data_IF_626511604988
#
_entry.id   IF_626511604988
#
_cell.length_a   1.000
_cell.length_b   1.000
_cell.length_c   1.000
_cell.angle_alpha   90.00
_cell.angle_beta   90.00
_cell.angle_gamma   90.00
#
_symmetry.space_group_name_H-M   'P 1'
#
loop_
_entity.id
_entity.type
_entity.pdbx_description
1 polymer ?
#
# COMPACT_ATOMS: atom_id res chain seq x y z
N UNK A 1 -15.10 -37.83 22.58
CA UNK A 1 -14.46 -36.75 22.04
C UNK A 1 -14.43 -35.26 22.41
N UNK A 2 -12.90 -34.85 22.35
CA UNK A 2 -12.80 -33.86 23.39
C UNK A 2 -13.23 -32.72 21.67
N UNK A 3 -14.12 -32.13 21.61
CA UNK A 3 -14.74 -30.79 21.02
C UNK A 3 -13.25 -30.02 20.55
N UNK A 4 -12.62 -29.52 19.58
CA UNK A 4 -11.72 -29.14 19.22
C UNK A 4 -12.54 -27.25 19.54
N UNK A 5 -12.09 -26.35 20.26
CA UNK A 5 -12.23 -25.24 20.34
C UNK A 5 -11.73 -24.70 19.14
N UNK A 6 -12.30 -24.85 18.42
CA UNK A 6 -11.28 -23.49 16.92
C UNK A 6 -11.61 -22.00 17.07
N UNK A 7 -10.30 -21.56 16.65
CA UNK A 7 -10.02 -19.69 17.09
C UNK A 7 -10.87 -19.42 16.39
N UNK A 8 -11.44 -17.90 16.65
CA UNK A 8 -11.48 -17.25 16.02
C UNK A 8 -11.59 -17.26 14.42
N UNK A 9 -10.23 -16.78 14.39
CA UNK A 9 -9.44 -16.74 12.66
C UNK A 9 -10.19 -18.01 11.75
N UNK A 10 -10.04 -19.36 12.76
CA UNK A 10 -10.52 -20.94 11.94
C UNK A 10 -11.78 -20.68 11.66
N UNK A 11 -12.63 -19.62 12.70
CA UNK A 11 -13.97 -19.68 12.02
C UNK A 11 -14.44 -18.97 11.09
N UNK A 12 -13.73 -17.72 11.36
CA UNK A 12 -14.20 -16.64 10.14
C UNK A 12 -13.34 -16.99 8.60
N UNK A 13 -12.19 -17.81 8.66
CA UNK A 13 -11.79 -18.06 7.01
C UNK A 13 -12.65 -19.15 6.76
N UNK A 14 -13.32 -20.38 7.60
CA UNK A 14 -14.27 -20.96 7.08
C UNK A 14 -15.43 -20.51 6.68
N UNK A 15 -16.06 -19.55 7.25
CA UNK A 15 -16.89 -18.76 6.49
C UNK A 15 -17.00 -18.53 5.54
N UNK A 16 -15.54 -17.69 5.10
CA UNK A 16 -15.15 -16.95 3.88
C UNK A 16 -15.47 -17.98 3.10
N UNK A 17 -14.64 -19.18 3.22
CA UNK A 17 -14.01 -20.42 2.10
C UNK A 17 -15.58 -21.16 1.91
N UNK A 18 -16.43 -20.69 2.57
CA UNK A 18 -17.71 -21.60 2.45
C UNK A 18 -18.60 -20.70 1.64
N UNK A 19 -18.41 -19.39 1.46
CA UNK A 19 -19.70 -18.31 0.44
C UNK A 19 -19.30 -18.41 -0.55
N UNK A 20 -20.14 -18.55 -1.64
CA UNK A 20 -19.71 -18.27 -2.80
C UNK A 20 -19.25 -17.18 -3.62
N UNK A 21 -19.96 -15.86 -2.92
CA UNK A 21 -20.23 -14.38 -3.45
C UNK A 21 -18.58 -14.07 -2.91
N UNK A 22 -17.78 -14.61 -2.02
CA UNK A 22 -16.86 -14.56 -1.74
C UNK A 22 -15.59 -15.46 -2.52
N UNK A 23 -15.80 -16.39 -2.78
CA UNK A 23 -15.06 -17.44 -3.90
C UNK A 23 -15.13 -16.00 -5.00
N UNK A 24 -16.25 -15.83 -6.09
CA UNK A 24 -16.49 -14.98 -6.66
C UNK A 24 -15.80 -13.44 -6.85
N UNK A 25 -15.54 -13.25 -5.27
CA UNK A 25 -14.92 -12.07 -5.57
C UNK A 25 -13.17 -12.36 -5.84
N UNK A 26 -12.80 -13.56 -5.43
CA UNK A 26 -11.14 -13.79 -5.61
C UNK A 26 -10.84 -13.44 -7.46
N UNK A 27 -11.71 -13.42 -8.29
CA UNK A 27 -11.47 -13.26 -9.36
C UNK A 27 -10.70 -12.27 -9.53
N UNK A 28 -11.61 -10.91 -9.21
CA UNK A 28 -11.25 -9.62 -9.23
C UNK A 28 -11.34 -8.64 -8.04
N UNK A 29 -11.03 -8.94 -6.85
CA UNK A 29 -11.19 -8.26 -5.21
C UNK A 29 -11.91 -6.98 -5.26
N UNK A 30 -11.03 -6.08 -5.63
CA UNK A 30 -11.92 -4.59 -6.31
C UNK A 30 -12.77 -4.47 -7.08
N UNK A 31 -12.39 -4.68 -8.12
CA UNK A 31 -13.59 -5.10 -9.34
C UNK A 31 -14.62 -5.89 -8.90
N UNK A 32 -14.80 -6.74 -7.96
CA UNK A 32 -15.78 -7.44 -8.12
C UNK A 32 -16.92 -6.80 -6.96
N UNK A 33 -16.53 -6.13 -5.86
CA UNK A 33 -16.70 -5.18 -4.77
C UNK A 33 -17.58 -4.65 -5.72
N UNK A 34 -16.82 -3.46 -6.51
CA UNK A 34 -17.31 -2.22 -7.40
C UNK A 34 -18.50 -2.78 -8.49
N UNK A 35 -18.17 -3.42 -8.68
CA UNK A 35 -19.59 -4.23 -9.65
C UNK A 35 -20.80 -4.63 -8.48
N UNK A 36 -20.52 -5.43 -7.55
CA UNK A 36 -21.57 -5.77 -6.73
C UNK A 36 -22.13 -4.20 -5.91
N UNK A 37 -21.21 -3.36 -5.99
CA UNK A 37 -22.25 -2.08 -5.32
C UNK A 37 -22.75 -1.52 -6.25
N UNK A 38 -22.38 -1.50 -7.86
CA UNK A 38 -23.15 -0.81 -8.78
C UNK A 38 -24.55 -1.50 -8.96
N UNK A 39 -24.37 -2.91 -8.63
CA UNK A 39 -25.44 -3.94 -8.95
C UNK A 39 -26.36 -3.43 -7.97
N UNK A 40 -26.12 -3.17 -6.58
CA UNK A 40 -26.92 -2.93 -5.78
C UNK A 40 -27.61 -1.64 -5.80
N UNK A 41 -26.99 -0.35 -6.13
CA UNK A 41 -27.53 0.72 -6.76
C UNK A 41 -28.47 0.91 -7.56
N UNK A 42 -28.29 -0.01 -8.77
CA UNK A 42 -29.49 -0.06 -9.53
C UNK A 42 -30.71 -0.50 -8.98
N UNK A 43 -30.69 -1.06 -7.97
CA UNK A 43 -32.14 -1.94 -7.46
C UNK A 43 -32.90 -0.79 -7.09
N UNK A 44 -34.07 -1.16 -7.62
CA UNK A 44 -35.43 -0.20 -7.30
C UNK A 44 -36.40 -0.62 -6.70
N UNK A 45 -36.53 -0.29 -5.47
CA UNK A 45 -38.31 -0.84 -4.68
C UNK A 45 -38.48 0.76 -4.42
N UNK A 46 -40.19 0.85 -4.98
CA UNK A 46 -41.09 1.53 -4.39
C UNK A 46 -40.32 2.68 -5.52
N UNK A 47 -39.94 3.01 -6.39
CA UNK A 47 -39.93 4.25 -7.29
C UNK A 47 -38.58 5.28 -6.53
N UNK A 48 -37.48 3.96 -5.77
CA UNK A 48 -36.50 4.80 -4.89
C UNK A 48 -35.19 3.23 -5.13
N UNK A 49 -34.07 3.98 -5.08
CA UNK A 49 -32.83 3.07 -4.86
C UNK A 49 -32.40 2.97 -3.73
N UNK A 50 -32.77 2.18 -2.80
CA UNK A 50 -32.66 2.61 -1.36
C UNK A 50 -30.99 2.23 -0.91
N UNK A 51 -30.07 1.45 -1.74
CA UNK A 51 -28.52 1.63 -1.42
C UNK A 51 -27.83 2.38 -1.69
N UNK A 52 -28.43 3.65 -2.58
CA UNK A 52 -28.04 5.14 -2.32
C UNK A 52 -27.56 5.50 -0.70
N UNK A 53 -28.19 4.81 0.11
CA UNK A 53 -28.25 5.37 1.44
C UNK A 53 -26.67 4.69 2.48
N UNK A 54 -26.45 3.60 1.64
CA UNK A 54 -24.73 3.13 1.70
C UNK A 54 -24.14 4.05 2.31
N UNK A 55 -23.81 4.83 0.73
CA UNK A 55 -22.62 6.06 0.31
C UNK A 55 -22.86 7.44 0.65
N UNK A 56 -24.32 7.76 1.07
CA UNK A 56 -25.00 9.20 1.02
C UNK A 56 -25.85 9.36 2.08
N UNK A 57 -25.61 9.05 3.53
CA UNK A 57 -26.86 8.96 4.81
C UNK A 57 -27.98 9.92 3.71
N UNK A 58 -28.76 9.58 4.14
CA UNK A 58 -30.19 10.71 4.57
C UNK A 58 -30.25 11.14 2.96
N UNK A 59 -30.05 10.27 1.98
CA UNK A 59 -30.16 11.30 0.80
C UNK A 59 -31.41 11.14 0.24
N UNK A 60 -32.74 10.82 0.68
CA UNK A 60 -34.31 11.13 0.02
C UNK A 60 -34.68 12.04 0.97
N UNK A 61 -34.18 12.25 2.21
CA UNK A 61 -34.98 12.91 3.61
C UNK A 61 -34.12 14.47 3.35
N UNK A 62 -33.18 14.21 2.36
CA UNK A 62 -32.58 15.71 2.46
C UNK A 62 -32.66 16.31 0.48
N UNK A 63 -34.06 15.30 0.15
CA UNK A 63 -34.38 15.56 -0.99
C UNK A 63 -33.54 15.85 -2.21
N UNK A 64 -32.81 14.28 -2.33
CA UNK A 64 -32.33 13.87 -3.21
C UNK A 64 -32.83 13.01 -4.23
N UNK A 65 -31.99 13.24 -5.58
CA UNK A 65 -32.92 12.29 -6.69
C UNK A 65 -32.04 11.41 -7.06
N UNK A 66 -31.90 10.15 -6.93
CA UNK A 66 -30.76 9.55 -7.89
C UNK A 66 -30.61 9.46 -9.67
N UNK A 67 -29.89 9.51 -10.30
CA UNK A 67 -30.03 9.88 -11.65
C UNK A 67 -29.44 8.72 -12.51
N UNK A 68 -27.97 8.24 -11.95
CA UNK A 68 -27.32 7.32 -12.63
C UNK A 68 -25.83 6.77 -11.68
N UNK A 69 -25.47 5.77 -11.86
CA UNK A 69 -24.52 4.52 -11.28
C UNK A 69 -23.84 4.39 -12.63
N UNK A 70 -22.41 4.63 -12.50
CA UNK A 70 -21.33 4.07 -13.98
C UNK A 70 -20.75 3.67 -12.90
N UNK A 71 -19.42 2.51 -14.02
CA UNK A 71 -18.62 1.95 -13.53
C UNK A 71 -17.04 2.43 -14.34
N UNK A 72 -16.11 2.50 -13.68
CA UNK A 72 -14.92 2.50 -14.40
C UNK A 72 -14.77 4.04 -15.21
N UNK A 73 -15.47 4.33 -15.22
CA UNK A 73 -15.73 5.96 -15.66
C UNK A 73 -14.15 7.03 -15.78
N UNK A 74 -13.23 7.08 -16.53
CA UNK A 74 -12.07 7.69 -16.55
C UNK A 74 -11.45 6.87 -15.30
N UNK A 75 -11.23 5.81 -15.55
CA UNK A 75 -10.07 5.22 -14.50
C UNK A 75 -11.03 5.33 -12.66
N UNK A 76 -12.09 5.83 -12.58
CA UNK A 76 -12.59 5.48 -11.36
C UNK A 76 -13.12 4.54 -11.16
N UNK A 77 -13.61 3.88 -10.32
CA UNK A 77 -14.52 2.55 -9.55
C UNK A 77 -16.01 3.10 -9.96
N UNK A 78 -16.60 3.78 -9.05
CA UNK A 78 -17.79 3.93 -9.20
C UNK A 78 -17.87 5.60 -9.45
N UNK A 79 -19.10 6.10 -10.68
CA UNK A 79 -19.48 7.39 -10.01
C UNK A 79 -20.81 7.28 -10.22
N UNK A 80 -21.19 7.66 -9.16
CA UNK A 80 -22.81 8.12 -8.93
C UNK A 80 -23.03 9.73 -9.13
N UNK A 81 -24.37 9.42 -10.18
CA UNK A 81 -24.98 11.00 -10.32
C UNK A 81 -26.10 11.38 -9.98
N UNK A 82 -26.53 12.39 -9.16
CA UNK A 82 -27.53 12.50 -8.43
C UNK A 82 -28.61 14.16 -8.45
N UNK A 83 -29.54 14.27 -8.37
CA UNK A 83 -29.64 15.78 -8.10
C UNK A 83 -30.07 16.10 -6.53
N UNK A 84 -29.80 17.31 -6.26
CA UNK A 84 -30.02 17.92 -4.73
C UNK A 84 -30.96 18.07 -4.74
N UNK A 85 -31.54 18.90 -3.86
CA UNK A 85 -32.83 19.38 -2.98
C UNK A 85 -33.12 21.04 -4.16
N UNK A 86 -32.24 21.42 -4.59
CA UNK A 86 -32.37 22.64 -5.27
C UNK A 86 -32.14 22.02 -7.07
N UNK A 87 -32.16 20.69 -7.35
CA UNK A 87 -32.39 20.47 -8.33
C UNK A 87 -30.94 20.57 -9.79
N UNK A 88 -30.24 20.96 -8.80
CA UNK A 88 -28.39 21.09 -8.97
C UNK A 88 -27.73 19.52 -9.62
N UNK A 89 -26.97 19.28 -10.50
CA UNK A 89 -26.30 18.30 -10.80
C UNK A 89 -25.18 17.67 -9.60
N UNK A 90 -25.02 16.65 -8.69
CA UNK A 90 -24.06 16.78 -7.90
C UNK A 90 -23.44 15.42 -8.56
N UNK A 91 -21.62 14.97 -8.57
CA UNK A 91 -21.30 13.92 -8.41
C UNK A 91 -20.38 13.42 -7.56
N UNK A 92 -20.81 11.99 -6.90
CA UNK A 92 -20.04 11.14 -5.64
C UNK A 92 -18.89 10.52 -6.86
N UNK A 93 -17.75 10.17 -6.48
CA UNK A 93 -16.88 9.41 -6.88
C UNK A 93 -16.87 8.22 -5.61
N UNK A 94 -16.97 7.38 -6.10
CA UNK A 94 -16.24 5.85 -4.58
C UNK A 94 -14.49 5.27 -5.43
N UNK A 95 -13.90 5.37 -4.80
CA UNK A 95 -12.84 4.48 -4.94
C UNK A 95 -12.42 3.75 -4.27
N UNK A 96 -12.54 2.24 -4.89
CA UNK A 96 -12.68 0.91 -3.93
C UNK A 96 -10.63 0.63 -3.72
N UNK A 97 -10.43 0.70 -2.40
CA UNK A 97 -8.49 0.22 -2.39
C UNK A 97 -8.71 -0.65 -1.56
N UNK A 98 -8.35 -1.78 -1.96
CA UNK A 98 -7.99 -2.76 -1.14
C UNK A 98 -6.95 -3.57 -0.99
N UNK A 99 -6.13 -3.33 -2.35
CA UNK A 99 -4.67 -3.72 -2.78
C UNK A 99 -3.68 -2.68 -2.66
N UNK A 100 -3.91 -1.51 -2.32
CA UNK A 100 -2.84 -0.47 -2.11
C UNK A 100 -3.54 0.81 -1.63
N UNK A 101 -2.68 1.86 -1.38
CA UNK A 101 -3.16 2.83 -0.60
C UNK A 101 -3.02 3.93 -1.86
N UNK A 102 -4.12 4.54 -1.76
CA UNK A 102 -4.32 5.99 -3.00
C UNK A 102 -3.78 6.48 -2.57
N UNK A 103 -2.93 8.00 -4.17
CA UNK A 103 -1.97 8.66 -3.42
C UNK A 103 -2.82 10.01 -3.61
N UNK A 104 -2.32 11.08 -2.56
CA UNK A 104 -2.76 12.32 -3.08
C UNK A 104 -2.96 12.73 -4.49
N UNK A 105 -2.01 12.79 -5.06
CA UNK A 105 -1.94 12.80 -6.61
C UNK A 105 -2.91 12.12 -7.74
N UNK A 106 -3.26 11.06 -7.22
CA UNK A 106 -3.99 9.94 -7.88
C UNK A 106 -5.63 11.14 -7.47
N UNK A 107 -5.73 11.15 -6.25
CA UNK A 107 -7.19 11.44 -5.95
C UNK A 107 -7.13 13.28 -6.65
N UNK A 108 -6.34 14.21 -6.77
CA UNK A 108 -6.28 14.98 -7.34
C UNK A 108 -6.73 15.43 -8.54
N UNK A 109 -5.84 14.42 -9.35
CA UNK A 109 -6.58 14.25 -10.71
C UNK A 109 -7.70 13.64 -11.33
N UNK A 110 -8.16 12.80 -10.26
CA UNK A 110 -9.71 12.42 -10.19
C UNK A 110 -10.54 14.22 -10.44
N UNK A 111 -10.27 14.76 -9.18
CA UNK A 111 -10.63 16.31 -9.40
C UNK A 111 -10.67 16.90 -10.30
N UNK A 112 -9.50 17.37 -10.59
CA UNK A 112 -9.10 17.93 -12.38
C UNK A 112 -9.74 17.62 -13.35
N UNK A 113 -9.76 16.00 -14.03
CA UNK A 113 -10.40 15.18 -15.05
C UNK A 113 -11.92 15.43 -14.76
N UNK A 114 -12.68 15.70 -13.82
CA UNK A 114 -14.11 15.72 -13.48
C UNK A 114 -14.49 17.28 -13.54
N UNK A 115 -13.75 17.93 -12.45
CA UNK A 115 -13.94 19.16 -12.37
C UNK A 115 -14.00 20.35 -13.03
N UNK A 116 -14.07 19.50 -14.78
CA UNK A 116 -13.91 20.70 -16.08
C UNK A 116 -15.45 21.30 -16.12
N UNK A 117 -16.36 20.44 -15.17
CA UNK A 117 -17.89 20.94 -15.92
C UNK A 117 -19.06 21.71 -14.85
N UNK A 118 -17.96 22.84 -14.17
CA UNK A 118 -19.22 23.18 -12.65
C UNK A 118 -19.67 22.51 -12.08
N UNK A 119 -19.51 20.87 -12.17
CA UNK A 119 -20.18 20.00 -11.03
C UNK A 119 -19.56 20.17 -9.39
N UNK A 120 -20.22 20.03 -8.81
CA UNK A 120 -20.15 19.69 -7.62
C UNK A 120 -19.60 17.92 -7.41
N UNK A 121 -18.52 18.13 -6.82
CA UNK A 121 -17.78 16.85 -6.88
C UNK A 121 -17.26 16.58 -5.58
N UNK A 122 -17.73 15.09 -4.82
CA UNK A 122 -17.15 14.71 -3.59
C UNK A 122 -16.46 13.44 -3.84
N UNK A 123 -16.07 12.97 -2.79
CA UNK A 123 -15.44 11.75 -2.83
C UNK A 123 -15.13 10.59 -1.67
N UNK A 124 -15.68 9.20 -2.27
CA UNK A 124 -15.51 8.22 -0.98
C UNK A 124 -14.16 7.25 -1.36
N UNK A 125 -12.93 7.21 -0.50
CA UNK A 125 -12.41 5.86 -0.53
C UNK A 125 -12.88 5.11 0.26
N UNK A 126 -13.04 3.72 0.15
CA UNK A 126 -13.15 2.58 0.90
C UNK A 126 -12.03 1.46 0.64
N UNK A 127 -12.25 1.03 1.59
CA UNK A 127 -11.21 -0.41 1.84
C UNK A 127 -10.88 -1.02 3.21
N UNK A 128 -10.39 -1.57 3.56
CA UNK A 128 -10.35 -2.82 4.73
C UNK A 128 -9.68 -2.24 5.50
N UNK A 129 -8.80 -0.84 5.72
CA UNK A 129 -7.84 -0.35 6.40
C UNK A 129 -7.67 1.39 6.20
N UNK A 130 -7.65 2.23 6.75
CA UNK A 130 -7.69 4.22 6.06
C UNK A 130 -5.43 3.86 6.82
N UNK A 131 -5.35 4.08 5.44
CA UNK A 131 -4.02 4.09 5.84
C UNK A 131 -3.61 5.47 5.19
N UNK A 132 -4.34 6.80 5.12
CA UNK A 132 -3.78 8.19 4.86
C UNK A 132 -4.57 8.83 5.70
N UNK A 133 -3.95 9.74 6.45
CA UNK A 133 -4.71 10.43 7.55
C UNK A 133 -6.11 11.32 7.16
N UNK A 134 -7.19 10.95 7.66
CA UNK A 134 -8.54 11.55 7.15
C UNK A 134 -8.52 13.08 6.66
N UNK A 135 -7.38 13.28 7.74
CA UNK A 135 -7.18 15.04 7.70
C UNK A 135 -6.93 15.31 6.24
N UNK A 136 -5.91 14.41 5.55
CA UNK A 136 -4.98 14.27 4.54
C UNK A 136 -6.12 14.52 3.17
N UNK A 137 -7.52 13.69 3.20
CA UNK A 137 -8.05 13.47 2.10
C UNK A 137 -8.88 14.63 1.46
N UNK A 138 -8.89 15.75 2.72
CA UNK A 138 -9.62 17.01 2.08
C UNK A 138 -11.11 16.73 1.70
N UNK A 139 -11.81 16.88 0.40
CA UNK A 139 -13.13 16.99 0.36
C UNK A 139 -13.42 15.51 0.06
N UNK A 140 -12.61 14.31 0.25
CA UNK A 140 -12.59 12.79 0.37
C UNK A 140 -12.88 12.15 1.81
N UNK A 141 -14.05 11.46 1.63
CA UNK A 141 -14.31 10.78 3.27
C UNK A 141 -13.37 9.01 3.38
N UNK A 142 -13.01 8.69 4.57
CA UNK A 142 -12.88 7.51 4.20
C UNK A 142 -14.28 6.73 4.89
N UNK A 143 -14.55 5.68 3.95
CA UNK A 143 -15.67 4.61 4.23
C UNK A 143 -15.29 3.10 4.37
N UNK A 144 -15.20 2.55 5.31
CA UNK A 144 -14.41 1.16 5.84
C UNK A 144 -15.84 0.20 5.35
N UNK A 145 -15.27 -1.11 4.73
CA UNK A 145 -15.64 -2.27 4.32
C UNK A 145 -16.85 -2.60 5.73
N UNK A 146 -16.80 -2.16 7.13
CA UNK A 146 -17.56 -2.58 8.04
C UNK A 146 -18.81 -1.70 7.97
N UNK A 147 -18.31 -0.42 7.66
CA UNK A 147 -19.60 0.62 7.82
C UNK A 147 -20.28 0.43 6.82
N UNK A 148 -19.78 0.12 5.63
CA UNK A 148 -20.21 -0.22 4.07
C UNK A 148 -21.61 -2.14 4.44
N UNK A 149 -20.72 -2.54 4.95
CA UNK A 149 -21.57 -4.19 5.46
C UNK A 149 -22.77 -3.79 6.62
N UNK A 150 -22.19 -3.09 7.28
CA UNK A 150 -23.63 -2.51 8.01
C UNK A 150 -24.66 -1.66 8.17
N UNK A 151 -24.55 -0.96 6.79
CA UNK A 151 -25.25 0.22 6.10
C UNK A 151 -25.99 -0.79 5.38
N UNK A 152 -25.85 -1.58 4.68
CA UNK A 152 -26.17 -2.35 3.45
C UNK A 152 -27.58 -3.41 4.80
N UNK A 153 -26.69 -3.98 5.60
CA UNK A 153 -27.68 -4.67 6.30
C UNK A 153 -28.76 -4.08 7.17
N UNK A 154 -28.60 -2.83 7.43
CA UNK A 154 -29.47 -1.93 7.73
C UNK A 154 -30.76 -1.68 6.77
N UNK A 155 -30.12 -1.69 5.56
CA UNK A 155 -30.98 -1.59 4.79
C UNK A 155 -31.92 -2.26 4.26
N UNK A 156 -31.31 -3.70 4.12
CA UNK A 156 -31.85 -5.02 3.78
C UNK A 156 -32.83 -5.79 4.75
N UNK A 157 -32.60 -4.97 6.42
CA UNK A 157 -34.04 -5.00 7.22
C UNK A 157 -35.01 -4.49 6.84
N UNK A 158 -34.80 -3.43 6.36
CA UNK A 158 -36.26 -2.69 5.92
C UNK A 158 -36.85 -3.72 4.58
N UNK A 159 -36.20 -4.13 3.75
CA UNK A 159 -36.30 -4.08 2.50
C UNK A 159 -36.10 -6.02 2.50
N UNK A 160 -36.35 -6.70 3.58
CA UNK A 160 -36.15 -7.86 3.68
C UNK A 160 -37.28 -9.40 2.20
N UNK A 161 -38.33 -8.65 1.51
CA UNK A 161 -38.54 -9.27 0.70
C UNK A 161 -38.14 -8.96 -0.63
N UNK A 162 -37.33 -8.17 -1.04
CA UNK A 162 -36.35 -8.35 -1.84
C UNK A 162 -36.12 -9.90 -2.70
N UNK A 163 -36.31 -10.55 -3.38
CA UNK A 163 -35.88 -11.41 -4.59
C UNK A 163 -34.34 -11.69 -4.08
N UNK A 164 -33.86 -11.27 -4.18
CA UNK A 164 -32.10 -11.00 -3.64
C UNK A 164 -31.78 -10.87 -2.89
N UNK A 165 -32.62 -10.29 -1.15
CA UNK A 165 -31.93 -10.14 0.10
C UNK A 165 -31.28 -11.21 0.41
N UNK A 166 -31.37 -12.40 -0.04
CA UNK A 166 -30.05 -13.78 0.60
C UNK A 166 -28.99 -13.27 0.17
N UNK A 167 -28.18 -12.43 -1.09
CA UNK A 167 -27.41 -12.41 -1.61
C UNK A 167 -26.82 -11.58 -1.02
N UNK A 168 -27.93 -10.76 -1.05
CA UNK A 168 -27.36 -9.03 -0.40
C UNK A 168 -26.48 -8.78 1.15
N UNK A 169 -27.20 -9.98 1.73
CA UNK A 169 -27.21 -10.51 3.13
C UNK A 169 -26.16 -11.12 3.04
N UNK A 170 -25.54 -12.07 3.00
CA UNK A 170 -24.28 -13.02 2.72
C UNK A 170 -22.82 -12.10 2.24
N UNK A 171 -23.27 -11.13 1.01
CA UNK A 171 -22.44 -10.18 0.74
C UNK A 171 -21.69 -9.02 1.71
N UNK A 172 -22.60 -9.09 2.63
CA UNK A 172 -22.42 -8.15 3.98
C UNK A 172 -22.02 -8.47 4.92
N UNK A 173 -22.21 -9.91 5.37
CA UNK A 173 -21.80 -10.59 5.80
C UNK A 173 -21.04 -10.96 5.97
N UNK A 174 -20.24 -11.18 4.39
CA UNK A 174 -18.76 -11.67 3.72
C UNK A 174 -17.70 -10.56 4.17
N UNK A 175 -17.96 -9.61 3.90
CA UNK A 175 -17.37 -7.99 3.78
C UNK A 175 -17.07 -8.15 5.65
N UNK A 176 -17.94 -8.29 6.18
CA UNK A 176 -17.78 -7.96 7.64
C UNK A 176 -16.85 -8.94 8.40
N UNK A 177 -16.54 -10.03 7.63
CA UNK A 177 -16.30 -11.15 8.81
C UNK A 177 -14.63 -10.68 8.08
N UNK A 178 -14.73 -10.25 6.83
CA UNK A 178 -13.32 -10.18 5.77
C UNK A 178 -12.57 -9.05 6.42
N UNK A 179 -13.13 -8.01 7.06
CA UNK A 179 -12.69 -7.21 7.71
C UNK A 179 -12.20 -7.15 9.15
N UNK A 180 -13.40 -7.55 9.70
CA UNK A 180 -12.70 -8.16 11.33
C UNK A 180 -11.51 -9.39 11.33
N UNK A 181 -11.20 -10.01 10.61
CA UNK A 181 -10.13 -10.71 10.12
C UNK A 181 -9.22 -10.34 10.34
N UNK A 182 -8.87 -9.08 8.82
CA UNK A 182 -7.97 -8.32 9.13
C UNK A 182 -7.68 -7.11 10.10
N UNK A 183 -8.62 -6.96 11.20
CA UNK A 183 -8.44 -5.84 12.11
C UNK A 183 -7.59 -6.82 12.92
N UNK A 184 -8.53 -8.24 13.58
CA UNK A 184 -7.59 -9.49 14.39
C UNK A 184 -5.98 -9.54 13.96
N UNK A 185 -5.85 -9.91 12.65
CA UNK A 185 -4.38 -9.43 12.19
C UNK A 185 -3.91 -8.47 12.32
N UNK A 186 -4.45 -7.16 11.85
CA UNK A 186 -3.85 -5.86 12.20
C UNK A 186 -3.20 -5.90 13.61
N UNK A 187 -3.64 -5.97 14.48
CA UNK A 187 -3.72 -5.73 16.20
C UNK A 187 -2.61 -6.94 16.67
N UNK A 188 -2.66 -8.35 16.06
CA UNK A 188 -2.15 -9.46 16.73
C UNK A 188 -0.50 -8.97 16.13
N UNK A 189 -0.31 -8.26 14.75
CA UNK A 189 0.91 -7.87 14.53
C UNK A 189 1.66 -6.53 14.66
N UNK A 190 0.70 -5.84 15.73
CA UNK A 190 1.17 -3.92 15.43
C UNK A 190 2.50 -4.28 16.06
N UNK A 191 3.02 -3.25 15.49
CA UNK A 191 4.74 -2.92 15.59
C UNK A 191 5.81 -3.98 14.96
N UNK A 192 5.38 -4.98 13.77
CA UNK A 192 5.78 -6.29 13.60
C UNK A 192 5.96 -5.87 11.53
N UNK A 193 7.31 -6.07 11.02
CA UNK A 193 7.29 -6.33 9.79
C UNK A 193 6.80 -7.68 9.32
N UNK A 194 5.77 -7.72 8.25
CA UNK A 194 5.39 -9.35 7.74
C UNK A 194 5.45 -9.03 6.31
N UNK A 195 6.33 -10.53 6.22
CA UNK A 195 6.46 -11.02 4.79
C UNK A 195 5.58 -12.21 4.24
N UNK A 196 4.26 -12.32 4.89
CA UNK A 196 3.44 -13.49 4.45
C UNK A 196 2.45 -13.53 5.73
N UNK A 197 1.24 -14.28 5.63
CA UNK A 197 0.32 -14.70 6.48
C UNK A 197 0.10 -16.22 5.65
N UNK A 198 0.31 -17.24 6.89
CA UNK A 198 -0.48 -18.55 6.32
C UNK A 198 -1.77 -18.10 5.95
N UNK A 199 -2.51 -17.62 7.36
CA UNK A 199 -4.28 -18.09 7.24
C UNK A 199 -4.42 -17.37 6.09
N UNK A 200 -4.26 -16.01 6.06
CA UNK A 200 -5.03 -15.26 4.67
C UNK A 200 -4.27 -15.47 3.53
N UNK A 201 -3.11 -16.53 2.95
CA UNK A 201 -2.89 -17.38 2.20
C UNK A 201 -3.99 -18.14 1.68
N UNK A 202 -4.67 -18.57 2.84
CA UNK A 202 -5.44 -19.86 2.24
C UNK A 202 -7.16 -19.15 2.06
N UNK A 203 -6.84 -18.17 1.98
CA UNK A 203 -8.39 -16.74 1.44
C UNK A 203 -8.05 -15.88 -0.02
N UNK A 204 -6.54 -16.22 0.06
CA UNK A 204 -5.49 -15.77 -1.17
C UNK A 204 -5.40 -14.04 -0.75
N UNK A 205 -5.68 -13.34 0.72
CA UNK A 205 -5.40 -12.13 1.05
C UNK A 205 -4.06 -12.03 1.39
N UNK A 206 -2.89 -12.80 1.49
CA UNK A 206 -1.53 -12.58 2.02
C UNK A 206 -1.16 -11.39 1.30
N UNK A 207 -1.61 -11.33 0.55
CA UNK A 207 -0.33 -10.38 -0.30
C UNK A 207 -1.03 -8.61 -0.10
N UNK A 208 -2.14 -8.87 -0.34
CA UNK A 208 -3.00 -7.29 0.38
C UNK A 208 -2.42 -7.30 1.68
N UNK A 209 -2.52 -7.73 2.78
CA UNK A 209 -2.25 -7.97 4.18
C UNK A 209 -0.55 -7.27 3.88
N UNK A 210 0.64 -7.95 3.78
CA UNK A 210 1.53 -7.63 3.09
C UNK A 210 2.18 -6.35 2.94
N UNK A 211 0.82 -5.91 1.83
CA UNK A 211 1.15 -4.71 1.34
C UNK A 211 1.03 -3.35 2.55
N UNK A 212 -0.34 -3.50 3.07
CA UNK A 212 -0.72 -3.00 4.36
C UNK A 212 0.41 -2.69 5.21
N UNK A 213 0.86 -3.92 5.54
CA UNK A 213 1.93 -3.54 6.62
C UNK A 213 2.97 -3.30 6.10
N UNK A 214 3.28 -3.15 4.92
CA UNK A 214 4.70 -2.78 4.52
C UNK A 214 4.34 -1.15 4.19
N UNK A 215 3.10 -0.74 4.18
CA UNK A 215 3.13 0.79 4.11
C UNK A 215 2.59 1.54 5.54
N UNK A 216 2.21 0.58 6.90
CA UNK A 216 2.62 0.96 8.13
C UNK A 216 3.47 1.21 8.40
N UNK A 217 4.37 0.36 7.99
CA UNK A 217 5.81 0.17 8.37
C UNK A 217 6.84 1.45 7.38
N UNK A 218 6.72 1.38 6.13
CA UNK A 218 7.37 2.60 5.64
C UNK A 218 6.77 4.22 5.61
N UNK A 219 5.92 4.61 6.88
CA UNK A 219 5.26 5.51 7.59
C UNK A 219 6.10 5.84 8.91
N UNK A 220 5.60 4.67 9.57
CA UNK A 220 6.85 4.53 11.00
C UNK A 220 8.47 5.11 10.96
N UNK A 221 8.67 4.45 9.67
CA UNK A 221 10.47 4.83 8.98
C UNK A 221 9.98 6.44 9.08
N UNK A 222 9.19 6.45 8.09
CA UNK A 222 9.43 8.24 7.48
C UNK A 222 9.13 9.04 8.91
N UNK A 223 8.36 8.93 9.92
CA UNK A 223 8.29 9.51 10.90
C UNK A 223 9.36 9.43 11.97
N UNK A 224 9.92 8.27 11.67
CA UNK A 224 11.67 8.42 12.49
C UNK A 224 12.80 8.85 12.07
N UNK A 225 12.86 8.95 10.53
CA UNK A 225 13.34 9.52 10.33
C UNK A 225 13.96 11.26 10.14
N UNK A 226 15.02 11.45 10.75
CA UNK A 226 15.85 12.55 10.87
C UNK A 226 17.03 13.09 9.86
N UNK A 227 17.66 12.49 8.80
CA UNK A 227 17.96 13.08 7.80
C UNK A 227 17.91 14.61 6.92
N UNK A 228 19.23 15.43 6.68
CA UNK A 228 18.93 16.37 5.84
C UNK A 228 19.44 16.26 4.70
N UNK A 229 18.78 16.83 3.17
CA UNK A 229 20.26 17.16 2.22
C UNK A 229 21.53 17.43 2.59
N UNK A 230 22.42 17.21 1.40
CA UNK A 230 23.97 17.80 1.63
C UNK A 230 24.23 17.73 0.34
N UNK A 231 24.72 19.17 0.32
CA UNK A 231 25.37 19.45 -0.75
C UNK A 231 24.06 19.14 -2.38
N UNK A 232 24.43 18.41 -3.14
CA UNK A 232 24.07 17.48 -4.25
C UNK A 232 23.27 15.77 -4.03
N UNK A 233 23.56 16.03 -2.99
CA UNK A 233 22.87 14.46 -2.38
C UNK A 233 21.52 15.31 -1.64
N UNK A 234 19.94 14.41 -2.39
CA UNK A 234 18.45 14.60 -1.80
C UNK A 234 18.38 13.88 -0.48
N UNK A 235 17.79 14.43 0.13
CA UNK A 235 17.34 13.91 1.42
C UNK A 235 16.73 12.49 1.63
N UNK A 236 17.19 11.51 2.34
CA UNK A 236 16.10 10.26 2.31
C UNK A 236 14.99 9.93 2.48
N UNK A 237 14.11 9.25 1.79
CA UNK A 237 12.79 9.56 2.16
C UNK A 237 12.36 8.01 1.98
N UNK A 238 11.93 7.01 3.23
CA UNK A 238 11.47 5.84 2.79
C UNK A 238 10.66 5.22 1.76
N UNK A 239 11.00 4.93 0.47
CA UNK A 239 9.97 4.81 -0.57
C UNK A 239 9.46 3.06 -0.43
N UNK A 240 8.00 2.69 -0.91
CA UNK A 240 7.55 0.98 -0.54
C UNK A 240 7.54 0.90 -2.52
N UNK A 241 7.98 -0.50 -2.66
CA UNK A 241 7.27 -0.82 -3.85
C UNK A 241 7.26 -2.32 -3.65
N UNK A 242 6.37 -3.21 -4.51
CA UNK A 242 6.37 -4.27 -4.59
C UNK A 242 6.68 -5.38 -5.64
N UNK A 243 7.54 -6.15 -5.57
CA UNK A 243 8.53 -6.98 -6.66
C UNK A 243 8.18 -8.57 -5.88
N UNK A 244 7.68 -8.83 -6.73
CA UNK A 244 7.25 -10.90 -7.07
C UNK A 244 6.91 -11.34 -5.50
N UNK A 245 5.49 -10.12 -5.19
CA UNK A 245 4.73 -10.69 -3.39
C UNK A 245 5.92 -9.63 -3.01
N UNK A 246 6.69 -9.34 -2.69
CA UNK A 246 8.06 -9.66 -1.94
C UNK A 246 7.61 -7.73 -1.55
N UNK A 247 7.46 -7.22 -0.33
CA UNK A 247 7.99 -5.81 0.04
C UNK A 247 9.33 -5.44 -0.48
N UNK A 248 9.16 -4.68 -0.81
CA UNK A 248 10.96 -3.36 -0.69
C UNK A 248 10.61 -1.99 -0.88
N UNK A 249 11.02 -2.05 0.95
CA UNK A 249 11.39 -0.71 1.19
C UNK A 249 12.82 0.11 1.44
N UNK A 250 13.40 1.08 0.39
CA UNK A 250 14.13 1.56 -0.07
C UNK A 250 14.41 2.85 0.62
N UNK A 251 15.97 3.13 1.23
CA UNK A 251 15.71 4.57 1.81
C UNK A 251 17.47 4.79 1.69
N UNK A 252 17.35 5.87 0.52
CA UNK A 252 18.21 6.08 0.44
C UNK A 252 18.64 7.71 0.29
N UNK A 253 20.25 8.24 0.69
CA UNK A 253 20.90 9.35 -0.20
C UNK A 253 21.04 9.42 -1.35
N UNK A 254 20.27 10.12 -2.98
CA UNK A 254 20.67 9.96 -4.01
C UNK A 254 21.17 11.16 -4.14
N UNK A 255 22.55 11.33 -4.82
CA UNK A 255 23.57 11.88 -5.43
C UNK A 255 22.87 12.65 -6.89
N UNK A 256 22.66 14.11 -7.40
CA UNK A 256 21.86 14.48 -8.28
C UNK A 256 23.29 15.35 -9.17
N UNK A 257 23.46 15.61 -10.25
CA UNK A 257 23.84 16.14 -11.15
C UNK A 257 23.91 17.89 -10.78
N UNK A 258 24.80 18.45 -10.34
CA UNK A 258 24.44 20.33 -9.99
C UNK A 258 24.08 20.86 -11.74
N UNK A 259 23.00 21.62 -11.06
CA UNK A 259 22.49 22.55 -12.23
C UNK A 259 21.04 21.41 -13.21
N UNK A 260 21.38 19.86 -12.81
CA UNK A 260 20.01 19.58 -13.11
C UNK A 260 19.64 18.17 -12.14
N UNK A 261 19.00 18.60 -11.55
CA UNK A 261 18.40 17.92 -10.15
C UNK A 261 17.70 16.97 -10.20
N UNK A 262 16.90 16.54 -11.68
CA UNK A 262 16.62 15.06 -12.11
C UNK A 262 17.03 14.47 -12.23
N UNK A 263 18.46 14.26 -12.21
CA UNK A 263 19.75 13.12 -13.14
C UNK A 263 20.37 12.69 -11.75
N UNK A 264 19.71 11.99 -12.13
CA UNK A 264 20.84 10.69 -10.39
C UNK A 264 21.80 10.49 -10.77
N UNK A 265 23.31 10.77 -10.44
CA UNK A 265 24.65 10.49 -10.63
C UNK A 265 24.77 8.91 -9.59
N UNK A 266 24.07 8.69 -9.15
CA UNK A 266 24.01 7.71 -7.86
C UNK A 266 23.49 7.42 -6.87
N UNK A 267 23.45 6.66 -5.64
CA UNK A 267 22.97 6.42 -4.15
C UNK A 267 23.61 5.35 -3.42
N UNK A 268 23.76 5.81 -2.67
CA UNK A 268 24.05 4.66 -1.02
C UNK A 268 22.79 4.79 0.61
N UNK A 269 22.69 4.11 0.96
CA UNK A 269 21.51 4.12 1.66
C UNK A 269 21.22 2.42 2.62
N UNK A 270 19.70 1.99 2.65
CA UNK A 270 19.47 1.02 3.32
C UNK A 270 18.22 0.37 2.26
N UNK A 271 18.24 -0.78 2.02
CA UNK A 271 17.14 -1.75 1.51
C UNK A 271 16.58 -2.88 2.36
N UNK A 272 15.33 -2.65 2.00
CA UNK A 272 14.80 -3.86 3.01
C UNK A 272 13.94 -4.96 2.41
N UNK A 273 14.10 -6.18 1.77
CA UNK A 273 13.09 -7.08 0.89
C UNK A 273 13.02 -8.83 2.01
N UNK A 274 11.82 -8.58 2.00
CA UNK A 274 11.83 -10.00 2.32
C UNK A 274 11.96 -9.64 3.72
N UNK A 275 12.84 -11.11 3.98
CA UNK A 275 13.80 -11.65 5.47
C UNK A 275 14.97 -11.02 5.35
N UNK A 276 15.16 -10.12 4.30
CA UNK A 276 16.75 -9.54 4.14
C UNK A 276 16.62 -7.88 4.33
N UNK A 277 17.86 -7.46 5.17
CA UNK A 277 18.36 -6.17 5.29
C UNK A 277 19.68 -6.04 4.32
N UNK A 278 19.25 -4.93 3.64
CA UNK A 278 21.06 -4.72 2.82
C UNK A 278 21.19 -3.52 2.98
N UNK A 279 22.32 -2.98 3.07
CA UNK A 279 23.23 -1.72 2.45
C UNK A 279 23.39 -1.61 1.15
N UNK A 280 23.14 -0.35 0.79
CA UNK A 280 23.18 -0.23 -0.92
C UNK A 280 23.73 0.49 -1.33
N UNK A 281 24.87 0.52 -2.28
CA UNK A 281 25.21 1.82 -2.89
C UNK A 281 25.34 1.25 -4.29
N UNK A 282 25.56 2.09 -5.16
CA UNK A 282 25.90 2.12 -6.72
C UNK A 282 25.80 3.01 -7.30
N UNK A 283 26.35 3.77 -8.59
CA UNK A 283 25.77 4.60 -9.57
C UNK A 283 25.10 4.52 -10.49
N UNK A 284 24.27 5.55 -10.75
CA UNK A 284 23.13 5.66 -11.67
C UNK A 284 23.05 5.95 -13.11
N UNK A 285 24.33 6.61 -13.76
CA UNK A 285 24.45 7.37 -15.02
C UNK A 285 24.92 6.29 -16.10
N UNK A 286 24.38 6.50 -17.38
CA UNK A 286 25.05 6.30 -18.05
C UNK A 286 25.98 6.53 -18.67
N UNK A 287 27.22 5.63 -18.71
CA UNK A 287 28.30 5.60 -19.26
C UNK A 287 29.51 6.13 -18.25
N UNK A 288 28.63 6.18 -17.29
CA UNK A 288 29.64 6.33 -15.88
C UNK A 288 29.41 4.69 -14.93
N UNK A 289 30.79 4.07 -14.93
CA UNK A 289 31.46 3.39 -14.31
C UNK A 289 31.29 1.80 -14.69
N UNK A 290 32.22 1.34 -14.70
CA UNK A 290 32.80 -0.15 -14.40
C UNK A 290 32.58 -0.72 -13.01
N UNK A 291 31.67 -1.67 -13.04
CA UNK A 291 31.29 -2.54 -11.85
C UNK A 291 32.61 -2.45 -10.70
N UNK A 292 33.33 -2.76 -11.20
CA UNK A 292 34.72 -2.81 -10.36
C UNK A 292 35.14 -1.31 -9.46
N UNK A 293 35.02 -0.40 -10.57
CA UNK A 293 35.22 1.02 -9.87
C UNK A 293 34.09 1.62 -8.95
N UNK A 294 33.05 0.88 -8.81
CA UNK A 294 32.42 1.43 -7.71
C UNK A 294 32.37 0.83 -6.54
N UNK A 295 32.59 -0.34 -6.56
CA UNK A 295 32.95 -1.29 -5.69
C UNK A 295 34.21 -1.40 -4.87
N UNK A 296 35.10 -0.46 -5.55
CA UNK A 296 36.57 -0.55 -5.01
C UNK A 296 36.22 0.96 -4.16
N UNK A 297 35.43 1.96 -4.86
CA UNK A 297 34.72 3.16 -4.17
C UNK A 297 34.40 3.26 -2.67
N UNK A 298 33.17 1.67 -3.00
CA UNK A 298 32.68 1.90 -1.74
C UNK A 298 33.68 0.63 -0.68
N UNK A 299 34.39 -0.01 -1.10
CA UNK A 299 35.08 -0.92 -0.35
C UNK A 299 36.21 0.06 0.50
N UNK A 300 36.91 1.39 -0.60
CA UNK A 300 38.06 2.01 0.04
C UNK A 300 37.62 3.18 0.72
N UNK A 301 36.01 3.46 0.96
CA UNK A 301 35.37 4.59 1.89
C UNK A 301 34.82 3.92 3.13
N UNK A 302 35.20 2.40 3.49
CA UNK A 302 34.79 1.43 4.45
C UNK A 302 33.55 1.44 4.54
N UNK A 303 32.37 1.27 2.74
CA UNK A 303 31.34 1.49 3.52
C UNK A 303 30.26 0.21 3.43
N UNK A 304 31.04 -0.51 2.47
CA UNK A 304 31.14 -2.31 2.26
C UNK A 304 32.43 -2.80 2.85
N UNK A 305 32.60 -4.39 3.23
CA UNK A 305 33.25 -4.91 3.92
C UNK A 305 33.81 -5.77 2.79
N UNK A 306 35.38 -6.02 2.47
CA UNK A 306 35.73 -6.70 1.79
C UNK A 306 35.59 -8.32 1.97
N UNK A 307 35.53 -8.51 3.38
CA UNK A 307 35.68 -10.00 3.91
C UNK A 307 34.12 -10.67 4.67
N UNK A 308 33.77 -11.28 3.34
CA UNK A 308 32.29 -11.97 3.62
C UNK A 308 32.18 -12.35 4.80
N UNK A 309 32.99 -12.82 5.81
CA UNK A 309 33.66 -13.78 6.93
C UNK A 309 33.99 -13.21 7.87
N UNK A 310 34.58 -11.88 7.95
CA UNK A 310 34.20 -10.80 8.92
C UNK A 310 32.50 -10.48 9.48
N UNK A 311 32.36 -10.70 10.91
CA UNK A 311 31.17 -10.71 11.35
C UNK A 311 31.49 -9.01 11.32
N UNK A 312 30.20 -8.88 10.40
CA UNK A 312 29.79 -7.24 10.98
C UNK A 312 29.62 -7.31 12.12
N UNK A 313 31.55 -6.55 12.89
CA UNK A 313 31.36 -6.72 14.20
C UNK A 313 30.41 -6.28 15.40
N UNK A 314 29.51 -5.60 15.12
CA UNK A 314 28.18 -5.10 15.41
C UNK A 314 27.11 -5.73 16.51
N UNK A 315 27.16 -7.27 16.05
CA UNK A 315 25.95 -7.95 16.48
C UNK A 315 25.95 -9.86 16.05
N UNK A 316 27.16 -9.70 16.06
CA UNK A 316 27.55 -11.16 15.81
C UNK A 316 26.73 -12.09 14.37
N UNK A 317 26.63 -11.33 13.44
CA UNK A 317 25.68 -11.47 12.33
C UNK A 317 26.89 -11.89 10.99
N UNK A 318 26.29 -13.00 10.24
CA UNK A 318 27.12 -13.38 8.84
C UNK A 318 26.27 -12.72 7.89
N UNK A 319 27.28 -11.84 7.22
CA UNK A 319 26.38 -11.12 5.89
C UNK A 319 26.79 -11.77 4.52
N UNK A 320 26.11 -11.20 3.53
CA UNK A 320 26.11 -11.98 2.03
C UNK A 320 26.51 -10.89 0.73
N UNK A 321 27.31 -11.06 -0.08
CA UNK A 321 26.87 -10.27 -0.98
C UNK A 321 26.49 -11.26 -2.48
N UNK A 322 26.74 -11.01 -3.43
CA UNK A 322 26.27 -11.73 -4.35
C UNK A 322 27.74 -11.70 -5.33
N UNK A 323 28.19 -13.06 -5.91
CA UNK A 323 29.54 -13.36 -6.75
C UNK A 323 29.22 -12.21 -8.08
N UNK A 324 28.40 -11.88 -8.32
CA UNK A 324 28.09 -10.94 -9.54
C UNK A 324 27.29 -9.42 -8.79
N UNK A 325 28.13 -8.64 -8.92
CA UNK A 325 27.92 -7.52 -7.87
C UNK A 325 26.53 -6.40 -8.76
N UNK A 326 26.21 -6.79 -10.04
CA UNK A 326 25.36 -6.53 -10.42
C UNK A 326 24.56 -7.65 -11.02
N UNK A 327 23.16 -8.33 -10.82
CA UNK A 327 22.51 -8.78 -11.49
C UNK A 327 22.21 -8.70 -12.73
N UNK A 328 22.30 -7.77 -13.63
CA UNK A 328 20.98 -7.38 -14.43
C UNK A 328 22.50 -7.01 -15.71
N UNK A 329 23.42 -8.19 -15.48
CA UNK A 329 24.57 -7.67 -16.83
C UNK A 329 24.06 -8.30 -18.26
N UNK A 330 23.01 -7.78 -18.46
CA UNK A 330 22.59 -7.22 -19.60
C UNK A 330 23.74 -6.10 -20.33
N UNK A 331 24.37 -6.54 -21.20
CA UNK A 331 25.37 -5.55 -21.94
C UNK A 331 24.51 -4.52 -22.17
N UNK A 332 23.29 -4.04 -22.27
CA UNK A 332 22.65 -2.94 -22.09
C UNK A 332 22.12 -2.31 -20.94
N UNK A 333 22.01 -2.53 -20.06
CA UNK A 333 22.06 -1.83 -18.83
C UNK A 333 23.17 -1.07 -18.01
N UNK A 334 22.44 0.26 -17.94
CA UNK A 334 23.64 1.81 -18.37
C UNK A 334 23.53 2.27 -16.66
N UNK A 335 23.39 1.01 -15.95
CA UNK A 335 24.11 1.36 -14.19
C UNK A 335 24.94 0.24 -13.55
N UNK A 336 25.17 0.61 -12.37
CA UNK A 336 25.85 -0.22 -11.33
C UNK A 336 25.17 0.10 -10.01
N UNK A 337 24.36 -1.34 -9.47
CA UNK A 337 24.21 -1.69 -8.31
C UNK A 337 24.66 -2.30 -7.15
N UNK A 338 25.24 -2.51 -6.20
CA UNK A 338 25.86 -3.48 -5.33
C UNK A 338 24.87 -3.45 -4.00
N UNK A 339 25.01 -4.83 -3.64
CA UNK A 339 24.25 -4.94 -2.31
C UNK A 339 25.15 -6.22 -1.14
N UNK A 340 25.22 -5.25 0.24
CA UNK A 340 25.46 -6.41 1.05
C UNK A 340 24.39 -6.63 2.18
N UNK A 341 23.75 -7.86 2.11
CA UNK A 341 23.39 -8.47 2.81
C UNK A 341 22.66 -8.99 4.45
N UNK A 342 22.16 -9.26 5.13
CA UNK A 342 22.35 -10.35 5.88
C UNK A 342 20.49 -10.72 6.37
N UNK A 343 20.28 -11.33 7.29
CA UNK A 343 18.98 -12.05 7.55
C UNK A 343 18.43 -11.22 8.85
N UNK A 344 17.07 -10.72 8.59
CA UNK A 344 16.13 -9.48 9.76
C UNK A 344 15.90 -11.44 10.59
N UNK A 345 16.21 -10.97 11.82
CA UNK A 345 16.01 -11.96 12.91
C UNK A 345 15.05 -11.60 13.88
N UNK A 346 14.95 -10.29 14.30
CA UNK A 346 13.46 -9.54 14.98
C UNK A 346 13.10 -8.96 13.80
N UNK A 347 12.05 -8.80 13.29
CA UNK A 347 10.81 -8.43 13.15
C UNK A 347 10.06 -7.24 13.79
N UNK A 348 10.41 -6.93 14.90
CA UNK A 348 9.94 -5.72 15.40
C UNK A 348 10.10 -4.27 14.62
N UNK A 349 9.27 -3.64 14.69
CA UNK A 349 10.05 -2.10 13.75
C UNK A 349 10.98 -1.63 14.51
N UNK A 350 10.74 -1.57 15.80
CA UNK A 350 12.05 -0.79 16.32
C UNK A 350 13.27 -1.44 16.15
N UNK A 351 13.53 -2.76 16.09
CA UNK A 351 14.74 -3.61 15.77
C UNK A 351 15.09 -2.72 14.78
N UNK A 352 14.33 -2.86 13.73
CA UNK A 352 14.67 -2.88 12.12
C UNK A 352 15.03 -1.58 12.18
N UNK A 353 14.24 -0.62 12.62
CA UNK A 353 14.58 1.01 12.38
C UNK A 353 15.62 1.38 13.07
N UNK A 354 16.09 0.98 14.07
CA UNK A 354 17.60 1.29 14.87
C UNK A 354 18.69 0.52 14.09
N UNK A 355 18.65 -0.64 13.17
CA UNK A 355 19.44 -0.95 12.49
C UNK A 355 19.47 -0.19 11.15
N UNK A 356 18.47 0.15 10.80
CA UNK A 356 18.19 1.02 9.60
C UNK A 356 18.89 2.12 9.66
N UNK A 357 18.57 3.13 10.65
CA UNK A 357 19.28 4.73 11.46
C UNK A 357 20.35 4.41 11.22
N UNK A 358 21.18 3.22 12.11
CA UNK A 358 22.17 3.33 12.21
C UNK A 358 22.96 3.28 11.21
N UNK A 359 22.94 2.33 9.97
CA UNK A 359 23.46 2.04 8.56
C UNK A 359 22.94 3.37 7.48
N UNK A 360 22.24 4.51 8.13
CA UNK A 360 21.92 5.48 7.22
C UNK A 360 23.07 6.06 8.04
N UNK A 361 23.24 6.26 9.01
CA UNK A 361 24.21 7.56 9.97
C UNK A 361 25.73 7.35 8.85
N UNK A 362 25.97 5.55 8.70
CA UNK A 362 27.40 5.37 8.59
C UNK A 362 27.51 5.58 6.56
N UNK A 363 26.40 5.64 6.17
CA UNK A 363 26.40 6.51 4.92
C UNK A 363 26.11 7.84 4.62
N UNK A 364 25.68 8.54 5.55
CA UNK A 364 25.94 9.95 5.97
C UNK A 364 27.54 10.47 6.35
N UNK A 365 28.07 9.99 6.77
CA UNK A 365 29.29 9.66 7.23
C UNK A 365 30.24 9.95 6.45
N UNK A 366 29.95 8.86 5.02
CA UNK A 366 30.76 8.40 3.82
C UNK A 366 30.39 9.80 3.06
N UNK A 367 29.43 10.08 3.06
CA UNK A 367 28.94 11.28 2.11
C UNK A 367 29.89 12.29 2.67
N UNK A 368 29.64 12.85 4.08
CA UNK A 368 30.64 14.26 4.52
C UNK A 368 31.90 13.69 4.13
N UNK A 369 32.44 12.84 4.30
CA UNK A 369 33.97 12.27 4.18
C UNK A 369 34.25 12.30 2.45
N UNK A 370 33.17 12.91 1.81
CA UNK A 370 33.90 13.17 0.13
C UNK A 370 33.37 12.03 -0.47
N UNK A 371 32.58 10.81 -0.10
CA UNK A 371 31.89 9.92 -1.45
C UNK A 371 31.01 10.70 -2.74
N UNK A 372 31.38 10.21 -3.67
CA UNK A 372 30.83 10.89 -4.73
C UNK A 372 30.91 9.77 -6.06
N UNK A 373 29.89 9.79 -6.86
CA UNK A 373 29.89 9.17 -7.61
C UNK A 373 29.49 10.59 -8.92
N UNK A 374 30.02 11.34 -8.84
CA UNK A 374 30.61 12.30 -10.12
C UNK A 374 31.67 11.96 -10.54
N UNK A 375 32.19 12.07 -11.21
CA UNK A 375 33.86 12.38 -11.69
C UNK A 375 33.33 13.04 -12.72
#
# INVERSE_FOLDING_TARGET
MKKKTTSIIEEQLQRLNRSPLFAISLSGKELSHSNFWAWILEQEVEGKHPFIEVFIPDFYQNGCTFISVEREKKHVDLTITYKNKANETEVLIIENKIKSIPTKEQLMRYEEELGKQDLSITGILTGLYASLDIQELGKWLFLSYHEIAKRIMNIQEVHATMDFADYIQQYAEDIEVLYDLFQSKMEQNKGKYIIGDKDLEKIRYSDIYVKLKGSEFMEEINKRLTFEAYKDWVKPVCGLSFNHKKPTLSIVFSQRIDGDPTKEIGMIGVQIEGDQFRIYGGASQEGNYHEKVVIEKLYDCDYFKRNFAEKISKQGRTSKMRNNYCKYGNITAKYCHCYQYWKIEDFSYDAIIDELIKQMRIAEEKIKNGLTFGE
#
